data_IF_693705490237
#
_entry.id   IF_693705490237
#
_cell.length_a   1.000
_cell.length_b   1.000
_cell.length_c   1.000
_cell.angle_alpha   90.00
_cell.angle_beta   90.00
_cell.angle_gamma   90.00
#
_symmetry.space_group_name_H-M   'P 1'
#
loop_
_entity.id
_entity.type
_entity.pdbx_description
1 polymer ?
#
# COMPACT_ATOMS: atom_id res chain seq x y z
N UNK A 1 13.99 -20.15 -35.16
CA UNK A 1 14.84 -20.66 -34.20
C UNK A 1 14.52 -19.63 -33.26
N UNK A 2 13.65 -20.94 -32.03
CA UNK A 2 13.23 -20.41 -30.92
C UNK A 2 14.80 -20.29 -29.69
N UNK A 3 15.00 -18.95 -29.61
CA UNK A 3 16.37 -19.06 -28.98
C UNK A 3 16.15 -19.57 -27.32
N UNK A 4 16.37 -20.68 -26.73
CA UNK A 4 16.60 -21.54 -25.37
C UNK A 4 17.20 -20.49 -24.43
N UNK A 5 16.58 -19.52 -23.91
CA UNK A 5 17.34 -19.24 -22.31
C UNK A 5 17.68 -19.95 -21.75
N UNK A 6 18.29 -20.79 -20.97
CA UNK A 6 18.51 -21.06 -19.75
C UNK A 6 18.83 -20.08 -18.78
N UNK A 7 17.90 -19.64 -18.41
CA UNK A 7 18.07 -18.82 -16.72
C UNK A 7 18.26 -19.97 -15.39
N UNK A 8 19.82 -20.01 -15.41
CA UNK A 8 20.08 -20.29 -14.00
C UNK A 8 19.79 -19.05 -12.84
N UNK A 9 19.31 -19.51 -11.77
CA UNK A 9 19.09 -18.54 -10.69
C UNK A 9 20.09 -19.11 -9.40
N UNK A 10 21.10 -18.47 -9.57
CA UNK A 10 21.88 -18.52 -8.72
C UNK A 10 21.57 -17.61 -7.38
N UNK A 11 21.49 -18.31 -6.04
CA UNK A 11 20.98 -17.27 -4.30
C UNK A 11 21.89 -16.56 -4.26
N UNK A 12 21.48 -15.06 -3.92
CA UNK A 12 22.29 -14.07 -3.77
C UNK A 12 22.80 -14.90 -2.18
N UNK A 13 23.89 -14.04 -1.49
CA UNK A 13 24.02 -14.04 -0.23
C UNK A 13 23.09 -14.30 0.98
N UNK A 14 22.10 -13.26 0.49
CA UNK A 14 20.53 -13.50 1.63
C UNK A 14 20.09 -14.73 1.05
N UNK A 15 19.73 -15.48 0.13
CA UNK A 15 19.46 -17.20 -0.52
C UNK A 15 20.45 -17.97 0.51
N UNK A 16 21.47 -17.89 0.73
CA UNK A 16 22.49 -18.85 1.43
C UNK A 16 22.45 -18.70 2.72
N UNK A 17 22.09 -17.69 3.12
CA UNK A 17 21.98 -17.15 4.33
C UNK A 17 20.23 -18.41 5.48
N UNK A 18 19.64 -18.01 4.22
CA UNK A 18 18.27 -18.71 4.27
C UNK A 18 18.40 -20.19 4.25
N UNK A 19 19.23 -21.05 3.50
CA UNK A 19 19.34 -21.90 3.57
C UNK A 19 20.53 -22.87 4.36
N UNK A 20 21.35 -21.53 4.91
CA UNK A 20 22.24 -22.52 6.24
C UNK A 20 21.41 -22.63 7.47
N UNK A 21 20.51 -21.18 8.20
CA UNK A 21 19.14 -21.47 8.80
C UNK A 21 18.07 -22.48 8.98
N UNK A 22 17.99 -22.99 7.91
CA UNK A 22 17.17 -23.90 7.80
C UNK A 22 17.68 -25.22 7.85
N UNK A 23 19.24 -25.43 7.52
CA UNK A 23 20.10 -26.61 7.54
C UNK A 23 19.85 -26.92 9.11
N UNK A 24 20.82 -25.73 9.87
CA UNK A 24 20.82 -25.45 11.39
C UNK A 24 19.14 -25.42 11.97
N UNK A 25 18.07 -25.74 11.91
CA UNK A 25 16.71 -25.19 12.05
C UNK A 25 16.15 -27.29 11.99
N UNK A 26 16.66 -27.81 10.55
CA UNK A 26 16.74 -29.13 11.03
C UNK A 26 17.67 -30.28 11.40
N UNK A 27 18.89 -30.20 11.20
CA UNK A 27 19.73 -30.41 12.25
C UNK A 27 19.27 -30.27 13.42
N UNK A 28 18.91 -29.21 14.51
CA UNK A 28 18.86 -28.95 15.70
C UNK A 28 16.69 -30.13 16.38
N UNK A 29 16.48 -30.28 15.12
CA UNK A 29 14.57 -31.10 15.26
C UNK A 29 15.47 -32.33 15.24
N UNK A 30 16.58 -32.83 14.06
CA UNK A 30 16.89 -33.82 14.18
C UNK A 30 17.45 -34.28 15.50
N UNK A 31 18.33 -34.07 16.25
CA UNK A 31 18.82 -34.28 16.59
C UNK A 31 17.73 -34.48 18.35
N UNK A 32 17.28 -33.70 18.45
CA UNK A 32 15.61 -33.43 19.36
C UNK A 32 15.19 -34.98 19.13
N UNK A 33 14.82 -35.35 17.98
CA UNK A 33 14.21 -36.10 17.72
C UNK A 33 14.89 -37.83 18.07
N UNK A 34 16.15 -37.56 17.71
CA UNK A 34 16.88 -38.75 18.08
C UNK A 34 16.60 -38.98 19.72
N UNK A 35 16.88 -37.63 20.88
CA UNK A 35 16.96 -37.66 22.00
C UNK A 35 15.10 -38.16 22.00
N UNK A 36 13.93 -38.01 21.78
CA UNK A 36 12.40 -38.55 22.22
C UNK A 36 12.68 -40.09 21.72
N UNK A 37 13.14 -40.47 21.04
CA UNK A 37 13.42 -41.90 20.99
C UNK A 37 13.27 -42.68 21.93
N UNK A 38 14.36 -42.10 23.10
CA UNK A 38 14.89 -42.59 24.45
C UNK A 38 14.20 -42.30 25.32
N UNK A 39 13.21 -41.38 25.39
CA UNK A 39 12.84 -41.05 26.27
C UNK A 39 11.02 -40.82 26.14
N UNK A 40 10.35 -42.01 26.02
CA UNK A 40 8.69 -42.56 25.75
C UNK A 40 8.47 -42.26 27.50
N UNK A 41 7.53 -40.68 26.48
CA UNK A 41 6.50 -40.09 27.77
C UNK A 41 6.83 -39.21 28.75
N UNK A 42 6.56 -38.28 28.36
CA UNK A 42 6.93 -36.66 28.92
C UNK A 42 6.78 -35.83 28.07
N UNK A 43 5.84 -34.93 28.00
CA UNK A 43 5.98 -33.27 27.70
C UNK A 43 6.33 -32.66 25.92
N UNK A 44 4.48 -33.03 24.74
CA UNK A 44 4.80 -32.41 23.40
C UNK A 44 4.18 -30.93 23.83
N UNK A 45 4.81 -30.23 25.19
CA UNK A 45 3.79 -28.88 25.04
C UNK A 45 5.29 -28.40 24.99
N UNK A 46 6.31 -28.33 25.10
CA UNK A 46 7.31 -27.87 24.98
C UNK A 46 7.97 -27.31 23.34
N UNK A 47 7.49 -28.45 22.89
CA UNK A 47 7.89 -27.87 21.13
C UNK A 47 6.69 -27.24 20.71
N UNK A 48 5.68 -27.11 20.75
CA UNK A 48 4.71 -26.37 20.20
C UNK A 48 5.40 -25.01 20.31
N UNK A 49 5.29 -24.35 21.87
CA UNK A 49 5.67 -23.09 22.01
C UNK A 49 6.15 -22.14 20.95
N UNK A 50 7.86 -22.59 20.62
CA UNK A 50 8.25 -21.89 19.61
C UNK A 50 7.54 -21.52 18.37
N UNK A 51 6.97 -22.50 17.95
CA UNK A 51 6.27 -22.10 16.93
C UNK A 51 4.85 -20.99 17.04
N UNK A 52 4.30 -21.41 17.87
CA UNK A 52 3.10 -20.03 18.13
C UNK A 52 3.77 -18.98 18.63
N UNK A 53 5.27 -18.80 18.92
CA UNK A 53 5.69 -17.36 18.98
C UNK A 53 5.99 -16.94 17.51
N UNK A 54 6.24 -17.70 16.65
CA UNK A 54 6.83 -17.07 15.89
C UNK A 54 5.95 -16.63 14.43
N UNK A 55 4.90 -16.93 14.83
CA UNK A 55 3.21 -16.58 13.87
C UNK A 55 2.62 -15.17 14.84
N UNK A 56 3.41 -14.66 15.40
CA UNK A 56 2.47 -13.40 16.10
C UNK A 56 3.43 -11.94 15.73
N UNK A 57 4.54 -12.78 14.86
CA UNK A 57 5.35 -11.70 14.13
C UNK A 57 4.73 -10.74 12.59
N UNK A 58 3.43 -11.29 12.55
CA UNK A 58 2.52 -10.80 11.36
C UNK A 58 3.08 -9.57 11.61
N UNK A 59 4.15 -8.30 10.79
CA UNK A 59 4.17 -6.87 10.84
C UNK A 59 3.51 -6.90 9.22
N UNK A 60 1.43 -6.21 9.80
CA UNK A 60 0.87 -6.03 8.94
C UNK A 60 1.20 -4.50 8.89
N UNK A 61 1.67 -3.88 7.80
CA UNK A 61 1.70 -2.17 7.44
C UNK A 61 0.37 -1.41 7.99
N UNK A 62 0.89 -0.77 8.29
CA UNK A 62 0.09 0.01 9.17
C UNK A 62 -0.24 1.68 8.11
N UNK A 63 0.15 1.59 7.36
CA UNK A 63 0.51 2.81 6.45
C UNK A 63 0.39 2.31 4.75
N UNK A 64 0.10 3.19 3.87
CA UNK A 64 -0.35 3.37 2.64
C UNK A 64 1.88 3.64 2.45
N UNK A 65 2.06 2.67 1.53
CA UNK A 65 3.42 3.37 0.55
C UNK A 65 3.51 4.43 -0.13
N UNK A 66 4.71 5.10 0.15
CA UNK A 66 5.04 6.62 -0.31
C UNK A 66 4.92 6.31 -1.59
N UNK A 67 4.27 7.96 -2.71
CA UNK A 67 4.27 7.70 -3.92
C UNK A 67 5.76 8.27 -4.05
N UNK A 68 6.26 7.43 -5.05
CA UNK A 68 7.74 7.98 -6.14
C UNK A 68 7.09 8.09 -7.40
N UNK A 69 7.19 9.78 -7.67
CA UNK A 69 6.80 10.81 -8.27
C UNK A 69 7.52 10.58 -9.52
N UNK A 70 7.23 10.14 -10.65
CA UNK A 70 7.88 10.18 -11.88
C UNK A 70 8.55 8.10 -12.16
N UNK A 71 8.38 7.49 -11.09
CA UNK A 71 8.32 6.15 -11.69
C UNK A 71 7.43 5.75 -11.14
N UNK A 72 6.16 6.03 -10.49
CA UNK A 72 4.99 5.15 -10.42
C UNK A 72 4.32 5.39 -11.08
N UNK A 73 3.66 4.29 -11.41
CA UNK A 73 2.28 4.18 -12.44
C UNK A 73 0.66 4.18 -11.81
N UNK A 74 -0.14 4.94 -12.65
CA UNK A 74 -1.20 4.89 -12.22
C UNK A 74 -2.10 3.77 -12.10
N UNK A 75 -2.56 3.20 -10.77
CA UNK A 75 -3.52 1.57 -10.90
C UNK A 75 -4.38 1.26 -11.82
N UNK A 76 -5.18 2.82 -12.02
CA UNK A 76 -6.24 3.59 -13.02
C UNK A 76 -5.90 3.01 -14.16
N UNK A 77 -5.61 4.03 -14.78
CA UNK A 77 -4.99 4.67 -16.21
C UNK A 77 -3.54 3.88 -16.28
N UNK A 78 -2.84 3.75 -15.95
CA UNK A 78 -1.21 3.24 -16.52
C UNK A 78 0.03 4.77 -16.71
N UNK A 79 -0.97 5.54 -16.78
CA UNK A 79 0.24 6.60 -16.79
C UNK A 79 1.11 7.07 -15.59
N UNK A 80 2.20 7.76 -15.99
CA UNK A 80 3.01 7.83 -15.06
C UNK A 80 2.52 9.08 -13.79
N UNK A 81 3.08 8.54 -12.89
CA UNK A 81 2.30 9.59 -11.97
C UNK A 81 3.46 10.85 -11.41
N UNK A 82 3.41 11.62 -12.01
CA UNK A 82 4.16 13.12 -12.49
C UNK A 82 3.65 14.22 -11.31
N UNK A 83 2.67 14.48 -10.92
CA UNK A 83 2.07 15.93 -9.97
C UNK A 83 1.71 15.05 -8.36
N UNK A 84 2.60 15.67 -7.56
CA UNK A 84 2.29 15.69 -6.24
C UNK A 84 0.96 15.76 -5.77
N UNK A 85 0.20 16.76 -6.62
CA UNK A 85 -0.95 17.34 -5.46
C UNK A 85 -1.98 17.19 -5.77
N UNK A 86 -2.11 15.78 -6.80
CA UNK A 86 -3.44 15.59 -6.87
C UNK A 86 -3.47 13.99 -6.90
N UNK A 87 -2.36 13.40 -6.66
CA UNK A 87 -2.19 11.99 -6.33
C UNK A 87 -3.27 11.78 -5.12
N UNK A 88 -3.45 9.94 -5.43
CA UNK A 88 -4.25 9.90 -4.48
C UNK A 88 -3.96 7.80 -4.50
N UNK A 89 -4.29 7.90 -3.30
CA UNK A 89 -3.87 6.25 -2.70
C UNK A 89 -5.29 5.51 -2.26
N UNK A 90 -5.39 4.15 -2.60
CA UNK A 90 -6.14 2.75 -1.69
C UNK A 90 -5.14 1.72 -1.32
N UNK A 91 -5.79 1.90 0.34
CA UNK A 91 -4.70 0.78 1.04
C UNK A 91 -6.17 0.65 1.33
N UNK A 92 -5.76 -1.27 1.03
CA UNK A 92 -6.32 -2.05 1.77
C UNK A 92 -6.23 -2.48 2.74
N UNK A 93 -7.90 -3.29 3.21
CA UNK A 93 -7.24 -3.51 4.62
C UNK A 93 -6.33 -4.98 4.99
N UNK A 94 -5.40 -5.51 3.52
CA UNK A 94 -4.72 -6.87 3.70
C UNK A 94 -3.35 -5.81 3.52
N UNK A 95 -3.08 -4.41 3.88
CA UNK A 95 -2.04 -3.89 3.55
C UNK A 95 -1.24 -3.63 2.18
N UNK A 96 -1.92 -3.43 1.02
CA UNK A 96 -1.37 -3.55 -0.10
C UNK A 96 -1.93 -1.84 -0.61
N UNK A 97 -1.28 -1.10 -1.16
CA UNK A 97 -1.40 0.24 -1.75
C UNK A 97 -1.08 0.25 -3.35
N UNK A 98 -2.98 0.74 -3.74
CA UNK A 98 -3.38 1.59 -5.19
C UNK A 98 -3.03 2.62 -4.98
N UNK A 99 -1.76 3.19 -6.35
CA UNK A 99 -1.54 4.63 -6.52
C UNK A 99 -2.45 5.39 -7.79
N UNK A 100 -2.47 6.35 -7.48
CA UNK A 100 -3.59 6.94 -8.51
C UNK A 100 -2.67 8.29 -9.15
N UNK A 101 -3.21 9.09 -10.28
CA UNK A 101 -2.25 10.08 -10.60
C UNK A 101 -3.62 11.45 -10.27
N UNK A 102 -4.78 11.05 -10.16
CA UNK A 102 -5.99 11.85 -10.14
C UNK A 102 -7.47 10.96 -8.54
N UNK A 103 -7.91 12.27 -8.16
CA UNK A 103 -8.83 11.81 -7.47
C UNK A 103 -9.80 10.76 -8.24
N UNK A 104 -10.35 11.22 -9.58
CA UNK A 104 -10.57 10.50 -10.34
C UNK A 104 -10.49 8.79 -10.52
N UNK A 105 -9.03 8.81 -11.00
CA UNK A 105 -8.46 7.73 -11.06
C UNK A 105 -8.94 6.85 -9.83
N UNK A 106 -9.02 7.14 -8.62
CA UNK A 106 -9.22 6.42 -7.42
C UNK A 106 -10.62 5.94 -7.35
N UNK A 107 -11.52 7.17 -7.88
CA UNK A 107 -13.26 6.65 -7.94
C UNK A 107 -13.32 5.74 -8.91
N UNK A 108 -12.66 5.87 -10.59
CA UNK A 108 -12.83 4.30 -11.35
C UNK A 108 -12.67 3.27 -10.96
N UNK A 109 -11.21 3.37 -9.98
CA UNK A 109 -10.75 2.03 -9.71
C UNK A 109 -11.67 1.28 -8.34
N UNK A 110 -11.92 2.20 -7.27
CA UNK A 110 -12.98 1.70 -6.57
C UNK A 110 -13.99 1.01 -7.03
N UNK A 111 -14.24 1.76 -7.53
CA UNK A 111 -16.29 1.68 -8.88
C UNK A 111 -15.59 0.32 -8.97
N UNK A 112 -14.76 -0.24 -9.64
CA UNK A 112 -14.72 -1.15 -10.53
C UNK A 112 -14.04 -2.52 -10.09
N UNK A 113 -13.47 -2.24 -8.60
CA UNK A 113 -12.64 -3.24 -7.56
C UNK A 113 -13.50 -3.04 -6.71
N UNK A 114 -14.57 -3.20 -6.36
CA UNK A 114 -15.56 -3.06 -5.18
C UNK A 114 -15.09 -3.92 -3.66
N UNK A 115 -14.11 -5.05 -4.71
CA UNK A 115 -14.15 -6.10 -3.18
C UNK A 115 -12.78 -5.35 -2.81
N UNK A 116 -12.04 -5.25 -3.48
CA UNK A 116 -10.33 -4.43 -2.90
C UNK A 116 -10.57 -3.33 -1.99
N UNK A 117 -11.52 -2.68 -2.67
CA UNK A 117 -12.08 -1.33 -1.90
C UNK A 117 -12.31 -1.64 -0.22
N UNK A 118 -13.27 -2.98 -0.59
CA UNK A 118 -14.24 -2.97 1.08
C UNK A 118 -13.14 -2.94 2.01
N UNK A 119 -13.59 -1.93 3.12
CA UNK A 119 -12.44 -1.33 3.97
C UNK A 119 -11.04 -1.01 3.79
N UNK A 120 -11.21 -0.48 2.79
CA UNK A 120 -9.93 0.19 2.23
C UNK A 120 -9.83 1.63 2.76
N UNK A 121 -8.83 2.43 3.52
CA UNK A 121 -7.86 3.65 3.51
C UNK A 121 -7.92 4.11 2.30
N UNK A 122 -8.84 5.61 1.89
CA UNK A 122 -8.62 5.99 0.55
C UNK A 122 -7.89 7.85 1.13
N UNK A 123 -6.87 8.41 0.92
CA UNK A 123 -5.98 8.81 0.94
C UNK A 123 -5.75 9.71 -0.26
N UNK A 124 -6.20 11.38 -0.04
CA UNK A 124 -5.15 11.82 -1.11
C UNK A 124 -4.01 13.47 -1.20
N UNK A 125 -3.35 13.53 -1.62
CA UNK A 125 -2.20 14.38 -1.67
C UNK A 125 -3.19 15.89 -1.19
N UNK A 126 -2.03 16.13 -0.16
CA UNK A 126 -2.35 17.82 0.42
C UNK A 126 -2.06 18.73 -1.09
N UNK A 127 -2.87 19.43 -1.46
CA UNK A 127 -2.07 20.54 -2.17
C UNK A 127 -1.53 21.32 -2.31
N UNK A 128 -1.04 21.89 -0.70
CA UNK A 128 -0.16 22.44 -0.67
C UNK A 128 1.37 21.53 -0.34
N UNK A 129 1.57 20.79 -0.22
CA UNK A 129 2.56 19.83 0.20
C UNK A 129 2.94 18.90 -0.25
N UNK A 130 4.11 18.57 -0.69
CA UNK A 130 4.29 17.80 -1.82
C UNK A 130 4.80 16.58 -0.75
N UNK A 131 4.08 15.02 -1.35
CA UNK A 131 4.37 13.89 -0.13
C UNK A 131 3.61 13.98 0.51
N UNK A 132 2.93 14.75 1.50
CA UNK A 132 1.71 14.65 2.03
C UNK A 132 0.68 14.04 1.61
N UNK A 133 -0.11 12.98 2.44
CA UNK A 133 -1.21 12.36 2.42
C UNK A 133 -2.49 12.50 3.76
N UNK A 134 -3.66 13.18 2.81
CA UNK A 134 -4.15 13.51 4.03
C UNK A 134 -5.62 12.31 3.95
N UNK A 135 -5.80 11.40 4.96
CA UNK A 135 -7.11 10.82 4.71
C UNK A 135 -8.54 11.40 4.27
N UNK A 136 -9.47 10.85 3.59
CA UNK A 136 -10.26 11.83 2.71
C UNK A 136 -11.15 12.48 3.54
N UNK A 137 -11.65 11.72 5.20
CA UNK A 137 -12.55 11.85 5.70
C UNK A 137 -12.04 13.33 6.76
N UNK A 138 -10.86 13.13 6.45
CA UNK A 138 -10.29 14.64 7.51
C UNK A 138 -10.02 16.01 5.94
N UNK A 139 -10.00 15.43 4.77
CA UNK A 139 -9.13 16.44 4.29
C UNK A 139 -10.66 17.46 3.33
N UNK A 140 -10.09 18.64 3.08
CA UNK A 140 -11.25 19.68 2.90
C UNK A 140 -11.01 19.65 1.17
N UNK A 141 -11.98 19.79 0.48
CA UNK A 141 -12.06 19.99 -1.06
C UNK A 141 -12.36 20.65 -1.99
N UNK A 142 -12.27 21.53 -2.64
CA UNK A 142 -12.19 22.64 -3.58
C UNK A 142 -12.78 21.46 -5.44
N UNK A 143 -13.45 22.17 -5.72
CA UNK A 143 -14.26 21.55 -7.35
C UNK A 143 -14.15 22.51 -8.06
N UNK A 144 -13.80 22.89 -9.43
CA UNK A 144 -13.26 23.50 -9.98
C UNK A 144 -12.52 23.49 -11.48
N UNK A 145 -13.30 24.42 -12.40
CA UNK A 145 -12.87 24.07 -14.02
C UNK A 145 -11.33 24.69 -14.13
N UNK A 146 -10.57 25.47 -13.14
CA UNK A 146 -9.83 26.12 -13.28
C UNK A 146 -9.16 25.50 -12.22
N UNK A 147 -9.20 24.48 -11.64
CA UNK A 147 -8.36 23.14 -10.92
C UNK A 147 -7.83 22.29 -12.14
N UNK A 148 -6.33 22.40 -12.64
CA UNK A 148 -6.11 21.57 -13.56
C UNK A 148 -5.42 20.50 -13.34
N UNK A 149 -6.66 19.37 -12.65
CA UNK A 149 -6.27 18.01 -12.49
C UNK A 149 -5.59 17.21 -14.03
N UNK A 150 -4.44 15.65 -13.66
CA UNK A 150 -4.08 15.10 -14.93
C UNK A 150 -5.47 14.63 -15.59
N UNK A 151 -6.08 13.97 -14.63
CA UNK A 151 -8.03 13.02 -15.28
C UNK A 151 -8.55 13.77 -15.47
N UNK A 152 -8.79 15.17 -15.41
CA UNK A 152 -9.73 16.13 -15.48
C UNK A 152 -11.16 15.99 -13.95
N UNK A 153 -10.26 15.62 -13.11
CA UNK A 153 -11.24 15.46 -11.99
C UNK A 153 -11.97 16.83 -11.39
N UNK A 154 -10.71 17.59 -11.89
CA UNK A 154 -10.65 19.53 -11.13
C UNK A 154 -11.34 19.57 -9.77
N UNK A 155 -10.54 18.49 -8.73
CA UNK A 155 -10.55 18.43 -7.81
C UNK A 155 -9.19 18.38 -6.63
N UNK A 156 -9.18 19.72 -6.05
CA UNK A 156 -8.25 19.83 -4.70
C UNK A 156 -8.43 19.61 -3.57
N UNK A 157 -7.29 19.00 -2.81
CA UNK A 157 -7.49 18.34 -1.71
C UNK A 157 -6.62 18.90 -0.44
N UNK A 158 -7.06 19.88 0.60
CA UNK A 158 -6.67 20.43 1.79
C UNK A 158 -6.86 19.92 2.86
N UNK A 159 -5.90 20.09 3.78
CA UNK A 159 -6.08 19.80 5.31
C UNK A 159 -6.91 20.71 5.84
N UNK A 160 -7.04 22.11 5.51
CA UNK A 160 -7.20 22.49 6.92
C UNK A 160 -8.63 23.59 5.34
N UNK A 161 -9.48 24.29 6.06
CA UNK A 161 -10.08 25.50 5.00
C UNK A 161 -10.32 25.96 5.57
N UNK A 162 -8.95 26.68 5.94
CA UNK A 162 -8.71 28.42 5.65
C UNK A 162 -7.47 28.44 4.41
N UNK A 163 -7.22 27.46 3.99
CA UNK A 163 -5.94 26.89 2.79
C UNK A 163 -7.09 26.92 1.85
N UNK A 164 -8.00 25.92 1.88
CA UNK A 164 -9.02 25.72 0.87
C UNK A 164 -9.61 27.06 0.26
N UNK A 165 -9.87 27.85 0.84
CA UNK A 165 -10.53 29.07 0.92
C UNK A 165 -9.86 30.01 0.21
N UNK A 166 -8.46 30.49 0.25
CA UNK A 166 -7.65 31.30 -0.53
C UNK A 166 -7.60 30.50 -2.09
N UNK A 167 -7.14 29.24 -1.70
CA UNK A 167 -7.56 28.62 -3.37
C UNK A 167 -8.96 28.55 -4.31
N UNK A 168 -9.77 28.67 -3.22
CA UNK A 168 -11.25 28.44 -3.76
C UNK A 168 -11.46 29.97 -4.50
N UNK A 169 -10.78 31.07 -3.68
CA UNK A 169 -11.09 32.39 -4.14
C UNK A 169 -10.01 32.45 -5.93
N UNK A 170 -9.08 32.04 -5.66
CA UNK A 170 -8.14 32.19 -7.14
C UNK A 170 -8.17 31.25 -7.78
N UNK A 171 -8.35 30.10 -7.63
CA UNK A 171 -9.34 28.85 -8.95
C UNK A 171 -10.81 29.08 -9.34
N UNK A 172 -11.15 29.96 -8.66
CA UNK A 172 -12.88 30.37 -8.80
C UNK A 172 -13.25 28.77 -8.75
N UNK A 173 -13.14 28.41 -7.67
CA UNK A 173 -13.45 26.75 -7.03
C UNK A 173 -14.62 26.79 -6.07
N UNK A 174 -15.56 25.89 -6.22
CA UNK A 174 -16.58 26.05 -5.46
C UNK A 174 -16.07 24.72 -4.38
N UNK A 175 -16.60 24.82 -2.92
CA UNK A 175 -15.86 23.46 -1.87
C UNK A 175 -17.18 22.64 -2.11
N UNK A 176 -16.55 21.31 -2.00
CA UNK A 176 -17.25 20.09 -2.24
C UNK A 176 -17.00 19.24 -0.82
N UNK A 177 -17.58 18.26 -0.90
CA UNK A 177 -17.20 17.55 0.29
C UNK A 177 -17.01 15.22 -0.65
N UNK A 178 -16.61 14.60 0.69
CA UNK A 178 -16.46 13.64 0.16
C UNK A 178 -16.87 12.98 -1.06
N UNK A 179 -18.87 12.74 0.21
CA UNK A 179 -20.12 11.99 -0.30
C UNK A 179 -20.84 12.50 -1.55
N UNK A 180 -19.96 13.56 -1.95
CA UNK A 180 -20.50 14.00 -2.80
C UNK A 180 -19.36 13.62 -4.40
N UNK A 181 -18.74 13.82 -3.95
CA UNK A 181 -17.33 13.38 -5.33
C UNK A 181 -17.52 12.23 -5.30
N UNK A 182 -17.87 11.33 -4.29
CA UNK A 182 -18.14 9.81 -4.46
C UNK A 182 -19.28 8.77 -4.67
N UNK A 183 -20.25 9.46 -5.61
CA UNK A 183 -21.48 9.17 -6.08
C UNK A 183 -20.99 8.58 -7.53
#
# INVERSE_FOLDING_TARGET
QLLNFGAYSIPDIGGWLFIISGLLMASAVFLEFRKFKKLKKQNITIMALPIILFSLFSCEPTKPDAIKLNSDNCDNCGMTISNPKFASVLFTSKGRTYKFDDISCLLDYKNDNKEKALNAGLYVANFLSDNQILPVEKAVFIKGENVKSPMGGNIAAFENKESANTYAVDLAAEFTDWNTINK
#
